data_IF_199364257319
#
_entry.id   IF_199364257319
#
_cell.length_a   1.000
_cell.length_b   1.000
_cell.length_c   1.000
_cell.angle_alpha   90.00
_cell.angle_beta   90.00
_cell.angle_gamma   90.00
#
_symmetry.space_group_name_H-M   'P 1'
#
loop_
_entity.id
_entity.type
_entity.pdbx_description
1 polymer ?
#
# COMPACT_ATOMS: atom_id res chain seq x y z
N UNK A 1 -28.30 30.73 0.23
CA UNK A 1 -27.43 29.96 0.81
C UNK A 1 -26.27 30.76 0.43
N UNK A 2 -25.09 30.84 1.08
CA UNK A 2 -23.63 31.41 0.74
C UNK A 2 -23.27 31.12 -0.59
N UNK A 3 -22.55 31.97 -1.15
CA UNK A 3 -21.71 32.05 -2.71
C UNK A 3 -20.67 30.74 -2.46
N UNK A 4 -20.09 30.34 -1.50
CA UNK A 4 -18.96 29.68 -0.77
C UNK A 4 -20.24 28.09 -0.72
N UNK A 5 -21.25 28.05 -0.22
CA UNK A 5 -22.06 26.71 0.04
C UNK A 5 -22.18 26.05 -1.27
N UNK A 6 -22.64 27.43 -2.00
CA UNK A 6 -23.20 26.73 -3.31
C UNK A 6 -22.05 26.27 -4.22
N UNK A 7 -20.85 26.88 -3.97
CA UNK A 7 -19.65 26.55 -4.62
C UNK A 7 -19.35 24.82 -4.38
N UNK A 8 -19.61 24.61 -3.00
CA UNK A 8 -19.44 23.31 -2.87
C UNK A 8 -20.07 22.28 -3.15
N UNK A 9 -21.53 22.61 -2.53
CA UNK A 9 -22.52 21.87 -3.30
C UNK A 9 -22.17 21.29 -4.70
N UNK A 10 -22.43 22.54 -6.30
CA UNK A 10 -21.76 22.26 -7.35
C UNK A 10 -20.43 21.48 -7.27
N UNK A 11 -19.15 21.27 -6.88
CA UNK A 11 -18.39 20.52 -6.98
C UNK A 11 -18.83 19.09 -6.46
N UNK A 12 -18.82 18.88 -5.33
CA UNK A 12 -19.24 17.29 -4.91
C UNK A 12 -20.47 16.91 -5.49
N UNK A 13 -21.26 17.59 -6.29
CA UNK A 13 -22.71 17.04 -6.97
C UNK A 13 -22.29 16.58 -8.33
N UNK A 14 -20.92 17.80 -8.87
CA UNK A 14 -20.25 17.13 -10.19
C UNK A 14 -19.22 15.98 -10.10
N UNK A 15 -18.57 15.88 -8.98
CA UNK A 15 -18.03 14.68 -8.10
C UNK A 15 -18.77 12.73 -8.04
N UNK A 16 -19.86 13.60 -7.41
CA UNK A 16 -21.10 12.21 -7.45
C UNK A 16 -21.32 11.65 -8.99
N UNK A 17 -21.71 13.01 -9.66
CA UNK A 17 -22.16 12.62 -11.29
C UNK A 17 -20.77 11.80 -12.00
N UNK A 18 -19.65 11.66 -11.85
CA UNK A 18 -18.33 11.19 -12.13
C UNK A 18 -18.88 9.72 -11.73
N UNK A 19 -19.00 9.67 -10.38
CA UNK A 19 -18.79 8.50 -9.56
C UNK A 19 -19.79 7.32 -10.29
N UNK A 20 -21.02 8.08 -10.75
CA UNK A 20 -22.42 6.98 -10.65
C UNK A 20 -22.27 6.94 -12.15
N UNK A 21 -21.45 7.64 -13.09
CA UNK A 21 -21.40 6.86 -14.06
C UNK A 21 -20.96 6.29 -14.70
N UNK A 22 -19.33 5.83 -13.85
CA UNK A 22 -18.49 4.44 -13.56
C UNK A 22 -19.17 2.96 -13.19
N UNK A 23 -20.71 3.86 -12.45
CA UNK A 23 -20.56 2.39 -11.22
C UNK A 23 -21.10 0.74 -12.55
N UNK A 24 -20.88 -0.30 -11.23
CA UNK A 24 -21.13 -1.11 -12.54
C UNK A 24 -19.36 -1.80 -13.49
N UNK A 25 -18.78 -0.59 -13.10
CA UNK A 25 -17.41 -1.22 -14.38
C UNK A 25 -16.21 -0.28 -13.62
N UNK A 26 -15.01 -0.88 -14.20
CA UNK A 26 -13.73 -0.32 -13.76
C UNK A 26 -13.71 1.51 -14.61
N UNK A 27 -13.17 2.67 -13.80
CA UNK A 27 -13.22 3.73 -14.07
C UNK A 27 -11.74 3.81 -14.84
N UNK A 28 -12.18 4.83 -15.89
CA UNK A 28 -10.99 5.12 -16.67
C UNK A 28 -10.00 6.32 -16.24
N UNK A 29 -8.71 5.74 -16.81
CA UNK A 29 -7.79 7.23 -16.46
C UNK A 29 -8.50 8.44 -16.08
N UNK A 30 -9.24 8.70 -17.53
CA UNK A 30 -9.56 10.05 -17.54
C UNK A 30 -10.71 10.75 -16.36
N UNK A 31 -11.42 9.77 -15.82
CA UNK A 31 -13.08 9.93 -15.07
C UNK A 31 -12.08 10.15 -13.80
N UNK A 32 -10.93 9.22 -13.20
CA UNK A 32 -9.77 9.39 -12.29
C UNK A 32 -9.35 10.70 -11.96
N UNK A 33 -8.53 11.39 -12.64
CA UNK A 33 -7.84 12.61 -13.05
C UNK A 33 -8.54 13.91 -13.18
N UNK A 34 -10.36 13.13 -13.39
CA UNK A 34 -11.76 13.90 -13.39
C UNK A 34 -11.85 13.99 -11.72
N UNK A 35 -12.25 13.33 -10.76
CA UNK A 35 -12.59 12.78 -9.28
C UNK A 35 -11.20 14.17 -8.58
N UNK A 36 -9.79 13.90 -8.99
CA UNK A 36 -9.17 14.20 -8.41
C UNK A 36 -8.68 15.64 -9.08
N UNK A 37 -9.39 16.50 -10.03
CA UNK A 37 -9.38 17.84 -10.10
C UNK A 37 -10.89 18.26 -8.82
N UNK A 38 -11.47 17.65 -9.10
CA UNK A 38 -12.95 18.25 -7.89
C UNK A 38 -12.51 18.19 -6.80
N UNK A 39 -12.02 16.79 -6.45
CA UNK A 39 -11.14 16.99 -4.80
C UNK A 39 -10.36 18.26 -4.82
N UNK A 40 -9.08 18.41 -5.71
CA UNK A 40 -8.09 19.28 -5.33
C UNK A 40 -8.93 20.68 -5.69
N UNK A 41 -10.01 21.11 -5.76
CA UNK A 41 -10.96 22.27 -6.16
C UNK A 41 -11.63 22.25 -4.28
N UNK A 42 -12.47 21.12 -4.43
CA UNK A 42 -13.05 21.28 -2.56
C UNK A 42 -12.17 21.48 -1.62
N UNK A 43 -10.91 21.49 -2.08
CA UNK A 43 -9.79 21.22 -0.85
C UNK A 43 -9.18 23.10 -0.42
N UNK A 44 -9.10 23.23 -1.97
CA UNK A 44 -8.76 25.19 -1.96
C UNK A 44 -10.07 25.73 -1.59
N UNK A 45 -11.19 25.55 -1.70
CA UNK A 45 -12.69 26.36 -1.53
C UNK A 45 -12.31 26.02 0.29
N UNK A 46 -11.99 25.05 0.62
CA UNK A 46 -12.01 24.81 2.03
C UNK A 46 -10.92 25.08 2.77
N UNK A 47 -9.92 25.38 2.40
CA UNK A 47 -8.89 25.55 2.62
C UNK A 47 -8.84 27.05 3.94
N UNK A 48 -9.35 28.19 3.97
CA UNK A 48 -9.49 29.28 4.54
C UNK A 48 -9.80 28.70 5.53
N UNK A 49 -11.01 27.49 5.75
CA UNK A 49 -11.92 27.45 6.48
C UNK A 49 -10.81 26.40 7.74
N UNK A 50 -9.84 25.54 7.05
CA UNK A 50 -8.79 24.58 7.61
C UNK A 50 -8.28 25.44 8.28
N UNK A 51 -7.41 26.37 7.87
CA UNK A 51 -6.85 27.05 9.02
C UNK A 51 -7.17 27.72 9.63
N UNK A 52 -8.51 28.19 9.72
CA UNK A 52 -8.87 28.82 11.03
C UNK A 52 -9.41 28.14 11.71
N UNK A 53 -10.06 26.64 11.51
CA UNK A 53 -10.06 25.34 12.91
C UNK A 53 -8.94 24.99 13.05
N UNK A 54 -7.83 25.05 12.66
CA UNK A 54 -6.06 24.46 13.06
C UNK A 54 -5.96 25.39 13.67
N UNK A 55 -5.91 26.94 13.87
CA UNK A 55 -5.76 27.83 14.97
C UNK A 55 -6.45 27.63 16.25
N UNK A 56 -8.04 27.39 15.71
CA UNK A 56 -9.02 27.19 16.96
C UNK A 56 -8.49 26.29 17.55
N UNK A 57 -7.97 25.07 17.17
CA UNK A 57 -7.73 23.80 18.23
C UNK A 57 -6.30 23.73 18.78
N UNK A 58 -5.79 25.09 18.36
CA UNK A 58 -4.14 24.96 18.65
C UNK A 58 -3.10 23.80 17.88
N UNK A 59 -3.31 24.05 16.62
CA UNK A 59 -2.44 22.99 15.77
C UNK A 59 -1.12 23.69 14.99
N UNK A 60 -1.41 25.06 15.47
CA UNK A 60 -0.39 25.99 14.49
C UNK A 60 0.76 25.23 14.07
N UNK A 61 1.57 24.66 14.82
CA UNK A 61 2.97 24.36 14.81
C UNK A 61 3.03 22.21 14.25
N UNK A 62 1.52 22.08 14.13
CA UNK A 62 1.11 20.65 13.07
C UNK A 62 0.29 21.37 11.98
N UNK A 63 0.48 22.23 11.27
CA UNK A 63 -0.45 23.12 10.49
C UNK A 63 -0.56 21.77 8.99
N UNK A 64 0.67 21.11 8.97
CA UNK A 64 0.43 19.87 7.77
C UNK A 64 -0.15 19.27 7.99
N UNK A 65 0.11 18.37 9.17
CA UNK A 65 -0.87 17.33 9.79
C UNK A 65 -2.29 17.29 9.81
N UNK A 66 -2.28 18.73 10.42
CA UNK A 66 -3.88 19.28 10.82
C UNK A 66 -4.48 19.37 9.18
N UNK A 67 -3.97 19.59 7.75
CA UNK A 67 -4.28 20.03 6.54
C UNK A 67 -3.98 18.65 6.22
N UNK A 68 -3.49 17.52 6.53
CA UNK A 68 -3.86 15.85 5.82
C UNK A 68 -5.06 15.77 6.30
N UNK A 69 -5.31 15.38 7.60
CA UNK A 69 -6.01 15.02 8.83
C UNK A 69 -7.49 15.64 7.93
N UNK A 70 -7.53 16.94 8.02
CA UNK A 70 -8.77 17.29 7.06
C UNK A 70 -9.32 17.45 5.89
N UNK A 71 -8.28 16.77 4.71
CA UNK A 71 -8.41 16.34 3.56
C UNK A 71 -8.60 15.39 3.62
N UNK A 72 -8.58 14.09 4.82
CA UNK A 72 -9.64 12.65 5.37
C UNK A 72 -10.98 13.19 5.52
N UNK A 73 -11.12 13.82 6.18
CA UNK A 73 -12.18 14.39 6.85
C UNK A 73 -13.25 15.12 5.37
N UNK A 74 -12.91 15.81 4.78
CA UNK A 74 -13.28 16.22 3.32
C UNK A 74 -13.47 14.92 2.43
N UNK A 75 -12.69 13.90 2.60
CA UNK A 75 -13.27 12.89 1.57
C UNK A 75 -13.97 11.69 2.20
N UNK A 76 -14.39 11.67 3.33
CA UNK A 76 -15.48 11.10 4.18
C UNK A 76 -16.71 11.96 3.97
N UNK A 77 -16.16 12.93 4.30
CA UNK A 77 -17.74 13.93 4.23
C UNK A 77 -18.18 13.37 2.66
N UNK A 78 -17.86 13.77 1.30
CA UNK A 78 -18.04 13.24 0.41
C UNK A 78 -18.32 12.26 -0.11
N UNK A 79 -18.02 10.79 0.97
CA UNK A 79 -18.38 9.59 0.42
C UNK A 79 -19.55 9.00 1.21
N UNK A 80 -19.93 10.27 2.57
CA UNK A 80 -21.29 10.46 2.96
C UNK A 80 -22.29 10.78 2.70
N UNK A 81 -22.12 12.33 1.94
CA UNK A 81 -22.81 13.41 1.74
C UNK A 81 -24.24 12.42 1.00
N UNK A 82 -25.17 13.47 1.64
CA UNK A 82 -26.65 13.01 1.18
C UNK A 82 -27.27 14.07 1.36
N UNK A 83 -27.67 15.24 0.51
CA UNK A 83 -28.13 16.10 0.35
C UNK A 83 -29.37 16.33 0.63
N UNK A 84 -30.35 15.43 1.19
CA UNK A 84 -31.31 15.35 1.67
C UNK A 84 -31.41 15.66 3.49
N UNK A 85 -30.47 14.87 3.76
CA UNK A 85 -29.81 15.16 5.59
C UNK A 85 -29.59 16.77 5.59
N UNK A 86 -28.68 16.85 5.00
CA UNK A 86 -27.54 18.03 5.52
C UNK A 86 -27.35 18.84 4.30
N UNK A 87 -27.11 20.06 4.29
CA UNK A 87 -25.66 20.76 3.08
C UNK A 87 -24.69 20.18 3.36
N UNK A 88 -23.93 20.06 2.51
CA UNK A 88 -22.67 19.98 2.52
C UNK A 88 -21.38 20.57 3.20
N UNK A 89 -22.12 21.93 3.19
CA UNK A 89 -21.00 22.65 4.44
C UNK A 89 -21.13 21.96 5.92
N UNK A 90 -22.61 22.31 6.16
CA UNK A 90 -22.31 21.79 7.78
C UNK A 90 -22.27 20.19 8.04
N UNK A 91 -22.25 19.31 6.88
CA UNK A 91 -21.22 18.27 7.10
C UNK A 91 -19.80 17.96 7.08
N UNK A 92 -19.22 18.64 6.03
CA UNK A 92 -17.86 19.19 6.15
C UNK A 92 -17.22 19.45 7.37
N UNK A 93 -17.84 20.37 8.17
CA UNK A 93 -17.65 20.99 9.30
C UNK A 93 -17.65 20.26 10.03
N UNK A 94 -18.74 19.20 10.35
CA UNK A 94 -18.56 18.16 11.79
C UNK A 94 -17.08 17.11 11.52
N UNK A 95 -17.29 16.99 10.12
CA UNK A 95 -16.11 15.95 9.84
C UNK A 95 -14.78 17.04 10.05
N UNK A 96 -14.36 18.07 9.78
CA UNK A 96 -13.12 18.74 10.20
C UNK A 96 -12.83 18.86 11.84
N UNK A 97 -13.81 19.10 12.33
CA UNK A 97 -13.59 19.04 13.41
C UNK A 97 -13.39 18.10 14.68
N UNK A 98 -14.23 16.80 14.02
CA UNK A 98 -13.81 15.36 14.25
C UNK A 98 -11.96 15.04 14.04
N UNK A 99 -12.13 15.33 12.85
CA UNK A 99 -10.61 14.95 12.75
C UNK A 99 -9.32 15.75 13.39
N UNK A 100 -9.26 17.03 13.62
CA UNK A 100 -8.58 17.80 13.76
C UNK A 100 -8.53 17.56 15.36
N UNK A 101 -9.87 17.19 16.17
CA UNK A 101 -10.15 16.90 17.76
C UNK A 101 -9.44 15.37 17.79
N UNK A 102 -9.48 14.49 17.27
CA UNK A 102 -8.40 13.30 17.26
C UNK A 102 -7.09 13.25 16.89
N UNK A 103 -6.42 14.56 15.82
CA UNK A 103 -4.93 14.78 15.74
C UNK A 103 -4.58 15.55 17.21
N UNK A 104 -5.48 16.44 17.42
CA UNK A 104 -5.30 16.86 19.05
C UNK A 104 -5.19 16.06 20.01
N UNK A 105 -5.61 15.30 20.05
CA UNK A 105 -5.83 13.94 21.43
C UNK A 105 -4.17 13.24 21.16
N UNK A 106 -3.59 13.00 19.85
CA UNK A 106 -2.69 11.99 19.53
C UNK A 106 -1.18 12.92 20.00
N UNK A 107 -1.33 14.49 19.45
CA UNK A 107 -0.02 15.19 19.93
C UNK A 107 -0.25 15.88 20.78
N UNK A 108 -1.28 16.13 21.83
CA UNK A 108 -1.39 16.94 23.07
C UNK A 108 -1.58 15.81 24.18
N UNK A 109 -0.70 14.78 24.69
CA UNK A 109 -1.70 13.83 25.80
C UNK A 109 -1.43 14.60 27.16
N UNK A 110 -0.23 15.74 27.03
CA UNK A 110 -0.31 16.54 28.06
C UNK A 110 -1.31 17.50 28.39
N UNK A 111 -2.42 17.88 27.58
CA UNK A 111 -3.83 18.30 27.60
C UNK A 111 -4.84 17.36 28.11
N UNK A 112 -4.66 16.28 28.65
CA UNK A 112 -5.96 15.74 29.22
C UNK A 112 -5.60 15.50 30.47
N UNK A 113 -6.99 15.17 31.26
CA UNK A 113 -6.81 15.84 32.42
C UNK A 113 -5.76 14.85 33.75
N UNK A 114 -5.35 13.47 33.45
CA UNK A 114 -4.29 13.35 34.19
C UNK A 114 -3.26 13.60 34.34
N UNK A 115 -2.25 14.15 32.72
CA UNK A 115 -1.15 14.62 32.52
C UNK A 115 -1.46 16.28 33.12
N UNK A 116 -2.25 17.30 32.97
CA UNK A 116 -2.58 18.16 33.82
C UNK A 116 -2.41 18.41 35.53
N UNK A 117 -2.98 16.84 36.03
CA UNK A 117 -2.66 17.14 37.61
C UNK A 117 -1.72 16.80 37.87
N UNK A 118 -0.73 15.77 36.72
CA UNK A 118 0.81 15.60 36.70
C UNK A 118 1.70 17.19 36.56
N UNK A 119 1.04 18.25 36.03
CA UNK A 119 1.98 19.70 35.35
C UNK A 119 3.05 18.78 34.35
N UNK A 120 2.40 17.91 33.33
CA UNK A 120 3.06 17.52 32.35
C UNK A 120 3.08 18.58 30.86
N UNK A 121 3.56 18.32 30.28
CA UNK A 121 4.04 19.51 29.28
C UNK A 121 4.78 18.62 27.99
N UNK A 122 4.35 18.79 27.04
CA UNK A 122 5.12 18.22 25.56
C UNK A 122 5.60 19.92 25.10
N UNK A 123 7.32 19.37 25.40
CA UNK A 123 8.13 20.07 24.64
C UNK A 123 8.87 19.39 23.22
N UNK A 124 8.97 20.52 22.56
CA UNK A 124 9.74 20.05 21.02
C UNK A 124 11.68 19.81 21.58
N UNK A 125 11.95 19.16 20.70
CA UNK A 125 13.38 18.65 21.34
C UNK A 125 14.49 19.33 21.54
N UNK A 126 14.06 20.50 20.96
CA UNK A 126 15.01 21.22 20.76
C UNK A 126 14.50 22.58 21.87
N UNK A 127 13.60 22.79 22.50
CA UNK A 127 12.81 23.29 23.83
C UNK A 127 13.57 22.15 24.89
N UNK A 128 13.29 21.03 24.76
CA UNK A 128 13.76 20.13 25.37
C UNK A 128 15.45 20.39 26.17
N UNK A 129 16.13 20.38 25.07
CA UNK A 129 17.66 21.27 24.85
C UNK A 129 18.00 21.97 25.54
N UNK A 130 16.63 23.08 25.35
CA UNK A 130 17.27 24.34 25.99
C UNK A 130 17.03 24.31 27.43
N UNK A 131 16.19 23.93 28.35
CA UNK A 131 15.97 23.38 29.55
C UNK A 131 16.97 22.12 30.23
N UNK A 132 17.85 22.15 29.19
CA UNK A 132 18.98 20.99 29.63
C UNK A 132 18.40 19.50 29.78
N UNK A 133 17.48 19.21 29.23
CA UNK A 133 17.14 17.74 29.26
C UNK A 133 18.34 16.99 27.89
N UNK A 134 19.00 15.70 28.74
CA UNK A 134 19.45 15.30 28.00
C UNK A 134 18.91 14.19 27.39
N UNK A 135 19.18 14.33 25.62
CA UNK A 135 18.96 13.56 24.53
C UNK A 135 19.70 11.93 24.48
N UNK A 136 20.63 11.92 25.48
CA UNK A 136 20.93 10.65 25.41
C UNK A 136 19.59 9.36 26.01
N UNK A 137 18.73 10.17 26.60
CA UNK A 137 17.37 9.28 27.09
C UNK A 137 16.85 8.85 25.67
N UNK A 138 16.42 9.79 24.64
CA UNK A 138 15.61 9.38 23.56
C UNK A 138 16.30 8.52 22.45
N UNK A 139 17.93 8.64 22.51
CA UNK A 139 18.61 7.94 21.46
C UNK A 139 18.58 6.00 21.67
N UNK A 140 18.16 5.78 20.92
CA UNK A 140 17.97 3.85 20.60
C UNK A 140 19.15 3.47 20.12
N UNK A 141 20.31 3.11 20.67
CA UNK A 141 21.50 2.53 19.98
C UNK A 141 21.10 1.18 19.23
N UNK A 142 20.01 0.80 18.97
CA UNK A 142 19.61 -0.43 18.17
C UNK A 142 18.96 0.19 16.90
N UNK A 143 18.62 1.01 17.07
CA UNK A 143 17.54 1.88 15.47
C UNK A 143 18.17 1.92 14.44
N UNK A 144 19.50 1.89 14.44
CA UNK A 144 20.05 1.73 13.28
C UNK A 144 20.43 0.44 12.76
N UNK A 145 20.92 -0.53 13.59
CA UNK A 145 21.09 -1.66 13.06
C UNK A 145 19.51 -2.36 12.71
N UNK A 146 18.34 -2.11 13.52
CA UNK A 146 16.68 -2.84 13.34
C UNK A 146 16.67 -2.05 11.99
N UNK A 147 16.74 -0.56 11.55
CA UNK A 147 16.29 -0.01 10.22
C UNK A 147 17.40 -0.80 9.21
N UNK A 148 18.44 -1.29 9.17
CA UNK A 148 19.43 -1.62 8.69
C UNK A 148 18.72 -3.12 7.93
N UNK A 149 18.73 -3.98 9.03
CA UNK A 149 18.15 -5.00 9.33
C UNK A 149 16.38 -5.38 8.81
N UNK A 150 15.69 -4.41 8.85
CA UNK A 150 14.37 -4.56 7.65
C UNK A 150 14.72 -4.05 6.39
N UNK A 151 15.52 -2.96 6.43
CA UNK A 151 16.10 -2.52 4.82
C UNK A 151 16.20 -4.06 4.30
N UNK A 152 17.68 -4.40 5.00
CA UNK A 152 18.05 -5.95 3.88
C UNK A 152 16.67 -6.50 3.66
N UNK A 153 15.61 -7.07 4.68
CA UNK A 153 15.23 -7.77 4.52
C UNK A 153 13.60 -7.78 3.49
N UNK A 154 13.33 -6.42 3.33
CA UNK A 154 12.65 -6.01 2.75
C UNK A 154 13.13 -6.08 0.83
N UNK A 155 14.53 -5.71 0.43
CA UNK A 155 15.07 -5.97 -0.36
C UNK A 155 15.34 -6.86 -0.75
N UNK A 156 15.80 -8.34 0.11
CA UNK A 156 15.86 -9.49 -0.07
C UNK A 156 14.51 -10.11 -0.49
N UNK A 157 13.55 -9.64 0.21
CA UNK A 157 11.84 -10.22 -0.24
C UNK A 157 11.85 -9.60 -1.60
N UNK A 158 11.77 -8.36 -1.84
CA UNK A 158 11.42 -8.11 -3.29
C UNK A 158 12.72 -8.34 -4.72
N UNK A 159 13.90 -8.36 -4.52
CA UNK A 159 14.77 -9.68 -5.37
C UNK A 159 14.72 -11.07 -5.44
N UNK A 160 13.95 -11.86 -4.57
CA UNK A 160 13.34 -13.05 -4.54
C UNK A 160 11.97 -12.50 -5.31
N UNK A 161 11.39 -11.92 -4.96
CA UNK A 161 9.83 -11.78 -5.64
C UNK A 161 10.12 -11.74 -7.35
N UNK A 162 10.87 -10.61 -7.63
CA UNK A 162 11.58 -10.36 -9.18
C UNK A 162 12.08 -11.57 -9.46
N UNK A 163 13.06 -12.25 -9.00
CA UNK A 163 13.45 -13.32 -9.53
C UNK A 163 12.57 -14.83 -9.62
N UNK A 164 11.64 -14.70 -8.35
CA UNK A 164 10.63 -15.78 -8.78
C UNK A 164 9.60 -15.29 -10.12
N UNK A 165 9.25 -14.41 -10.29
CA UNK A 165 8.36 -13.56 -11.41
C UNK A 165 9.22 -13.88 -12.77
N UNK A 166 10.36 -13.77 -12.84
CA UNK A 166 11.39 -14.35 -13.89
C UNK A 166 10.99 -15.51 -14.47
N UNK A 167 11.37 -16.54 -13.06
CA UNK A 167 11.30 -17.71 -13.41
C UNK A 167 9.97 -18.34 -13.52
N UNK A 168 8.82 -17.91 -13.52
CA UNK A 168 7.73 -18.03 -13.59
C UNK A 168 7.31 -17.67 -14.93
N UNK A 169 7.53 -16.75 -15.97
CA UNK A 169 7.89 -16.40 -17.15
C UNK A 169 8.46 -17.14 -17.72
N UNK A 170 9.43 -17.80 -17.59
CA UNK A 170 10.51 -19.20 -18.06
C UNK A 170 9.79 -20.16 -18.29
N UNK A 171 8.77 -20.54 -17.22
CA UNK A 171 8.59 -21.66 -16.74
C UNK A 171 7.35 -21.87 -17.66
N UNK A 172 6.35 -20.60 -17.85
CA UNK A 172 5.46 -20.63 -18.60
C UNK A 172 5.46 -20.96 -20.24
N UNK A 173 6.29 -20.01 -20.53
CA UNK A 173 7.06 -20.24 -21.60
C UNK A 173 7.29 -21.40 -22.61
N UNK A 174 8.15 -21.75 -22.02
CA UNK A 174 8.58 -23.73 -21.61
C UNK A 174 7.36 -24.49 -21.61
N UNK A 175 6.84 -24.39 -20.90
CA UNK A 175 5.26 -25.07 -21.01
C UNK A 175 4.93 -24.86 -22.25
N UNK A 176 4.41 -24.00 -22.34
CA UNK A 176 3.28 -23.37 -23.64
C UNK A 176 3.61 -24.51 -24.49
N UNK A 177 5.35 -24.06 -24.87
CA UNK A 177 6.29 -24.95 -26.24
C UNK A 177 6.06 -26.29 -26.09
N UNK A 178 5.89 -26.57 -25.02
CA UNK A 178 5.64 -27.88 -24.87
C UNK A 178 4.29 -28.68 -25.24
N UNK A 179 3.08 -27.83 -24.78
CA UNK A 179 1.71 -27.73 -25.36
C UNK A 179 1.79 -27.93 -26.33
N UNK A 180 2.44 -26.83 -27.16
CA UNK A 180 2.26 -26.39 -29.02
C UNK A 180 2.53 -27.44 -29.37
N UNK A 181 4.10 -28.15 -28.73
CA UNK A 181 4.59 -29.16 -29.44
C UNK A 181 3.95 -30.85 -29.33
N UNK A 182 3.37 -30.96 -28.36
CA UNK A 182 1.99 -31.91 -28.31
C UNK A 182 0.92 -31.99 -28.69
N UNK A 183 0.56 -30.41 -29.39
CA UNK A 183 -0.60 -30.05 -29.92
C UNK A 183 -1.06 -30.37 -31.32
N UNK A 184 0.37 -31.10 -32.04
CA UNK A 184 0.31 -31.69 -33.27
C UNK A 184 -0.08 -32.85 -33.57
N UNK A 185 -0.75 -33.95 -32.37
CA UNK A 185 -1.31 -34.75 -32.34
C UNK A 185 -2.33 -34.70 -31.39
N UNK A 186 -3.54 -35.05 -32.15
CA UNK A 186 -4.33 -34.81 -31.21
C UNK A 186 -5.28 -35.55 -30.31
N UNK A 187 -4.57 -34.29 -28.89
CA UNK A 187 -4.25 -35.08 -27.07
C UNK A 187 -5.55 -33.93 -26.58
N UNK A 188 -5.20 -34.45 -25.16
CA UNK A 188 -6.48 -33.92 -24.24
C UNK A 188 -6.35 -32.84 -23.60
N UNK A 189 -5.36 -31.57 -23.96
CA UNK A 189 -4.85 -30.51 -23.53
C UNK A 189 -5.28 -29.11 -24.91
N UNK A 190 -5.86 -29.81 -26.00
CA UNK A 190 -6.00 -29.07 -26.91
C UNK A 190 -7.39 -28.89 -27.71
N UNK A 191 -8.18 -27.75 -27.91
CA UNK A 191 -9.13 -27.77 -28.22
C UNK A 191 -9.45 -28.13 -29.68
N UNK A 192 -8.64 -27.31 -30.28
CA UNK A 192 -7.69 -27.67 -31.98
C UNK A 192 -6.58 -28.28 -31.90
N UNK A 193 -6.08 -28.98 -32.80
CA UNK A 193 -4.34 -28.90 -33.49
C UNK A 193 -4.09 -27.42 -33.55
N UNK A 194 -2.74 -27.28 -32.76
CA UNK A 194 -2.52 -25.95 -32.45
C UNK A 194 -2.88 -24.86 -31.36
N UNK A 195 -4.19 -25.70 -31.03
CA UNK A 195 -4.98 -24.33 -30.14
C UNK A 195 -4.96 -24.91 -28.56
N UNK A 196 -4.14 -24.20 -27.76
CA UNK A 196 -4.77 -24.81 -26.55
C UNK A 196 -5.46 -24.35 -25.62
N UNK A 197 -6.09 -25.54 -24.98
CA UNK A 197 -7.46 -25.25 -23.92
C UNK A 197 -7.07 -24.21 -22.50
N UNK A 198 -8.04 -23.39 -23.00
CA UNK A 198 -8.29 -22.05 -21.63
C UNK A 198 -8.15 -22.96 -20.70
N UNK A 199 -8.73 -23.86 -19.65
CA UNK A 199 -9.20 -24.87 -18.54
C UNK A 199 -6.98 -25.26 -18.58
N UNK A 200 -7.24 -25.51 -19.64
CA UNK A 200 -5.27 -26.15 -19.15
C UNK A 200 -4.70 -25.28 -18.66
N UNK A 201 -4.28 -23.96 -19.66
CA UNK A 201 -3.66 -22.61 -19.37
C UNK A 201 -4.20 -22.48 -17.57
N UNK A 202 -5.25 -22.06 -17.28
CA UNK A 202 -6.00 -21.83 -15.83
C UNK A 202 -5.11 -22.36 -15.15
N UNK A 203 -4.96 -24.00 -15.33
CA UNK A 203 -4.29 -25.34 -14.22
C UNK A 203 -3.22 -24.95 -14.47
N UNK A 204 -2.17 -24.73 -15.02
CA UNK A 204 -0.68 -24.39 -15.30
C UNK A 204 -0.50 -23.03 -14.53
N UNK A 205 -1.25 -22.13 -14.55
CA UNK A 205 -1.24 -20.67 -14.00
C UNK A 205 -1.70 -20.97 -12.51
N UNK A 206 -2.31 -21.89 -11.97
CA UNK A 206 -2.59 -22.17 -10.80
C UNK A 206 -1.61 -22.52 -9.87
N UNK A 207 -1.32 -24.00 -10.76
CA UNK A 207 0.07 -24.45 -10.19
C UNK A 207 1.53 -23.59 -10.28
N UNK A 208 1.79 -22.74 -11.35
CA UNK A 208 3.01 -22.13 -11.43
C UNK A 208 3.02 -20.92 -9.98
N UNK A 209 1.64 -20.24 -9.79
CA UNK A 209 1.41 -19.49 -8.41
C UNK A 209 1.53 -20.47 -7.72
N UNK A 210 0.93 -21.69 -7.43
CA UNK A 210 1.44 -22.20 -5.76
C UNK A 210 2.78 -22.86 -5.70
N UNK A 211 3.90 -22.99 -6.77
CA UNK A 211 5.06 -23.18 -6.19
C UNK A 211 5.87 -21.75 -6.14
N UNK A 212 5.59 -21.24 -6.36
CA UNK A 212 5.91 -19.85 -6.25
C UNK A 212 5.77 -19.55 -4.64
N UNK A 213 4.51 -19.61 -4.37
CA UNK A 213 4.16 -19.46 -2.61
C UNK A 213 5.17 -20.58 -1.69
N UNK A 214 5.15 -21.47 -2.30
CA UNK A 214 6.15 -22.51 -1.44
C UNK A 214 7.81 -22.14 -1.62
N UNK A 215 8.14 -21.66 -2.66
CA UNK A 215 9.15 -21.08 -2.96
C UNK A 215 9.94 -20.06 -1.85
N UNK A 216 8.56 -19.11 -1.88
CA UNK A 216 9.22 -18.04 -1.64
C UNK A 216 8.83 -17.90 0.10
N UNK A 217 8.43 -18.99 0.86
CA UNK A 217 8.09 -18.67 2.14
C UNK A 217 8.93 -20.05 2.37
N UNK A 218 9.75 -20.81 1.50
CA UNK A 218 10.82 -21.64 1.98
C UNK A 218 12.58 -20.82 2.00
N UNK A 219 12.19 -19.53 1.14
CA UNK A 219 13.17 -18.73 1.29
C UNK A 219 13.41 -17.93 1.79
N UNK A 220 12.33 -17.69 2.38
CA UNK A 220 12.20 -15.83 3.39
C UNK A 220 11.53 -16.31 4.38
N UNK A 221 10.46 -17.14 4.79
CA UNK A 221 9.84 -17.40 5.78
C UNK A 221 10.93 -17.49 6.79
N UNK A 222 10.38 -16.87 8.12
CA UNK A 222 10.95 -16.86 9.68
C UNK A 222 10.91 -18.37 10.36
N UNK A 223 12.17 -19.16 10.44
CA UNK A 223 12.10 -19.97 10.97
C UNK A 223 11.04 -20.14 12.69
N UNK A 224 10.61 -19.07 12.31
CA UNK A 224 9.33 -19.13 13.86
C UNK A 224 7.59 -19.46 13.63
N UNK A 225 7.52 -19.18 11.87
CA UNK A 225 5.93 -19.96 11.88
C UNK A 225 6.25 -21.57 12.04
N UNK A 226 6.37 -22.29 12.79
CA UNK A 226 6.03 -23.78 13.24
C UNK A 226 4.32 -23.31 13.26
N UNK A 227 3.71 -23.13 11.90
CA UNK A 227 2.61 -23.25 11.76
C UNK A 227 2.29 -23.76 10.43
N UNK A 228 1.99 -25.40 11.13
CA UNK A 228 1.92 -26.91 10.23
C UNK A 228 0.33 -26.59 9.91
N UNK A 229 -0.61 -25.22 10.10
CA UNK A 229 -1.88 -25.26 10.31
C UNK A 229 -1.74 -23.52 9.25
N UNK A 230 -2.40 -23.57 7.90
CA UNK A 230 -3.22 -23.02 7.17
C UNK A 230 -2.59 -22.58 5.71
N UNK A 231 -1.85 -23.72 5.15
CA UNK A 231 -1.82 -24.23 3.41
C UNK A 231 -2.69 -25.17 3.41
N UNK A 232 -4.40 -24.88 3.19
CA UNK A 232 -5.20 -26.00 3.14
C UNK A 232 -4.76 -27.54 2.66
N UNK A 233 -5.81 -28.02 3.44
CA UNK A 233 -5.86 -29.68 2.87
C UNK A 233 -4.54 -30.53 2.62
N UNK A 234 -4.27 -31.26 3.27
CA UNK A 234 -4.24 -32.36 2.54
C UNK A 234 -2.92 -33.40 2.05
N UNK A 235 -2.61 -32.57 0.95
CA UNK A 235 -1.89 -33.27 -0.45
C UNK A 235 -0.72 -32.99 -0.76
N UNK A 236 0.05 -32.38 0.29
CA UNK A 236 1.92 -32.49 -0.26
C UNK A 236 2.49 -32.44 1.55
N UNK A 237 3.64 -33.29 1.60
CA UNK A 237 4.64 -33.48 2.55
C UNK A 237 5.15 -32.55 2.59
N UNK A 238 6.03 -32.26 3.86
CA UNK A 238 7.01 -30.67 4.02
C UNK A 238 8.46 -31.29 2.95
N UNK A 239 8.05 -32.75 2.94
CA UNK A 239 9.69 -32.81 1.47
C UNK A 239 9.31 -32.55 0.45
N UNK A 240 8.13 -32.93 -0.31
CA UNK A 240 7.69 -32.71 -1.35
C UNK A 240 7.89 -30.92 -1.46
N UNK A 241 7.48 -29.95 -0.66
CA UNK A 241 7.67 -28.81 -0.59
C UNK A 241 9.06 -28.47 -0.43
N UNK A 242 9.69 -28.82 0.04
CA UNK A 242 11.39 -29.17 0.38
C UNK A 242 11.73 -29.12 -0.97
N UNK A 243 11.42 -30.00 -1.82
CA UNK A 243 11.77 -30.47 -3.41
C UNK A 243 11.47 -29.86 -4.29
N UNK A 244 10.68 -29.05 -4.86
CA UNK A 244 9.62 -27.93 -5.01
C UNK A 244 10.72 -27.13 -5.21
N UNK A 245 10.81 -26.25 -4.16
CA UNK A 245 11.40 -25.31 -3.26
C UNK A 245 13.46 -25.59 -3.85
N UNK A 246 13.74 -26.61 -3.62
CA UNK A 246 15.38 -26.98 -4.49
C UNK A 246 15.75 -26.72 -5.54
N UNK A 247 14.25 -27.55 -6.46
CA UNK A 247 14.42 -27.22 -7.87
C UNK A 247 14.28 -26.16 -8.47
N UNK A 248 13.30 -25.40 -8.04
CA UNK A 248 13.16 -23.83 -8.01
C UNK A 248 14.22 -22.88 -7.81
N UNK A 249 15.18 -22.91 -6.61
CA UNK A 249 16.40 -22.24 -6.27
C UNK A 249 17.58 -22.88 -7.20
N UNK A 250 17.79 -23.91 -7.60
CA UNK A 250 18.88 -24.33 -8.62
C UNK A 250 18.16 -23.32 -10.20
N UNK A 251 16.95 -23.04 -10.34
CA UNK A 251 16.65 -22.33 -11.78
C UNK A 251 16.88 -20.72 -11.29
N UNK A 252 16.56 -20.13 -10.22
CA UNK A 252 16.74 -18.38 -9.35
C UNK A 252 18.33 -18.37 -9.67
N UNK A 253 18.92 -19.56 -9.16
CA UNK A 253 20.55 -19.56 -9.21
C UNK A 253 21.25 -19.10 -10.54
N UNK A 254 20.41 -20.13 -11.42
CA UNK A 254 20.86 -19.68 -13.20
C UNK A 254 20.74 -18.42 -13.33
N UNK A 255 19.15 -18.04 -13.61
CA UNK A 255 18.89 -16.77 -13.62
C UNK A 255 19.49 -15.40 -13.02
N UNK A 256 19.81 -15.09 -11.94
CA UNK A 256 20.66 -14.62 -11.11
C UNK A 256 22.10 -14.39 -11.46
N UNK A 257 22.55 -15.91 -11.79
CA UNK A 257 24.12 -15.47 -12.37
C UNK A 257 24.09 -15.06 -13.93
N UNK A 258 22.96 -14.96 -14.82
CA UNK A 258 23.09 -14.53 -15.92
C UNK A 258 22.42 -13.35 -16.32
N UNK A 259 22.55 -12.62 -15.35
CA UNK A 259 21.57 -11.20 -15.15
C UNK A 259 22.15 -10.38 -14.46
N UNK A 260 23.36 -9.26 -14.84
CA UNK A 260 24.07 -8.27 -14.08
C UNK A 260 23.31 -7.45 -12.96
N UNK A 261 22.05 -7.32 -12.74
CA UNK A 261 21.22 -6.81 -12.03
C UNK A 261 21.22 -7.65 -10.76
N UNK A 262 21.22 -8.61 -10.20
CA UNK A 262 21.67 -9.84 -9.59
C UNK A 262 23.13 -9.91 -9.07
N UNK A 263 24.00 -9.27 -9.55
CA UNK A 263 25.62 -9.11 -8.90
C UNK A 263 25.93 -8.13 -8.09
N UNK A 264 25.90 -9.30 -6.73
CA UNK A 264 26.61 -7.86 -5.70
C UNK A 264 27.51 -7.27 -5.92
N UNK A 265 28.60 -7.49 -7.20
CA UNK A 265 29.69 -6.94 -6.99
C UNK A 265 29.31 -5.47 -8.05
N UNK A 266 28.23 -5.85 -8.93
CA UNK A 266 28.70 -4.79 -10.13
C UNK A 266 28.04 -3.52 -8.84
N UNK A 267 28.84 -2.45 -9.25
CA UNK A 267 28.60 -0.82 -8.79
C UNK A 267 27.14 -0.45 -9.05
N UNK A 268 26.46 -0.07 -8.01
CA UNK A 268 25.13 0.59 -8.12
C UNK A 268 24.82 1.32 -9.15
N UNK A 269 24.44 1.07 -10.05
CA UNK A 269 23.57 1.58 -11.22
C UNK A 269 22.38 2.25 -11.23
N UNK A 270 22.71 3.60 -10.39
CA UNK A 270 21.63 4.72 -10.02
C UNK A 270 20.41 4.35 -10.81
N UNK A 271 19.50 3.74 -9.52
CA UNK A 271 17.98 4.12 -9.91
C UNK A 271 17.33 5.15 -10.51
N UNK A 272 17.06 5.07 -11.79
CA UNK A 272 16.49 5.75 -12.76
C UNK A 272 15.07 6.94 -12.12
N UNK A 273 15.49 8.17 -10.79
CA UNK A 273 14.18 8.76 -10.92
C UNK A 273 13.37 9.17 -11.65
N UNK A 274 11.95 8.10 -11.55
CA UNK A 274 10.93 8.83 -11.52
C UNK A 274 10.39 10.10 -11.29
N UNK A 275 10.04 10.91 -12.29
CA UNK A 275 9.93 12.24 -12.45
C UNK A 275 8.14 12.08 -12.18
#
# INVERSE_FOLDING_TARGET
MSHLSQALEVEVGALHAVRRRAEGREMTQRERAQIDRHMARLLRLLAPRIRHFTRAYGLVDAAEDARQACAIGVLRAVDMYDPAKASFTTLVNWQLRGELQSLRYRLRPDRRMPAKALGARTLSLQDAQAEGLNQAWLEDAEALARAEALAAQVLARRACGQLLDEHLTEARLAALHQIERRSTTRGPECVKPGTVDPDHLDRLDRKLAHERQITFAYLLGQEDDRHEQDLGDGDMTAEQRRQIARRTIRSLSRIARGNPRYDPDAESVALPTRH
#
